data_IF_171006389974
#
_entry.id   IF_171006389974
#
_cell.length_a   1.000
_cell.length_b   1.000
_cell.length_c   1.000
_cell.angle_alpha   90.00
_cell.angle_beta   90.00
_cell.angle_gamma   90.00
#
_symmetry.space_group_name_H-M   'P 1'
#
loop_
_entity.id
_entity.type
_entity.pdbx_description
1 polymer ?
#
# COMPACT_ATOMS: atom_id res chain seq x y z
N UNK A 1 37.96 -10.18 -23.46
CA UNK A 1 37.41 -11.64 -24.35
C UNK A 1 36.39 -11.68 -25.20
N UNK A 2 35.86 -10.75 -26.67
CA UNK A 2 34.87 -10.57 -26.88
C UNK A 2 34.43 -11.66 -27.38
N UNK A 3 33.16 -12.22 -26.92
CA UNK A 3 32.94 -13.43 -27.20
C UNK A 3 31.27 -13.28 -28.54
N UNK A 4 32.26 -13.82 -29.66
CA UNK A 4 31.72 -13.49 -30.98
C UNK A 4 30.46 -14.65 -30.97
N UNK A 5 29.37 -13.77 -30.96
CA UNK A 5 27.96 -14.56 -30.66
C UNK A 5 27.59 -14.87 -32.33
N UNK A 6 27.92 -15.97 -32.78
CA UNK A 6 27.66 -16.25 -33.98
C UNK A 6 26.68 -16.07 -34.65
N UNK A 7 26.39 -15.55 -35.90
CA UNK A 7 24.77 -14.84 -36.40
C UNK A 7 23.75 -15.82 -36.28
N UNK A 8 23.80 -17.07 -36.30
CA UNK A 8 22.77 -18.01 -35.97
C UNK A 8 22.14 -17.70 -34.87
N UNK A 9 23.01 -17.30 -33.45
CA UNK A 9 23.00 -17.30 -32.57
C UNK A 9 22.17 -15.95 -32.36
N UNK A 10 22.54 -14.93 -32.76
CA UNK A 10 21.56 -13.95 -32.97
C UNK A 10 20.40 -13.47 -33.52
N UNK A 11 20.60 -14.72 -34.97
CA UNK A 11 18.96 -14.56 -35.32
C UNK A 11 17.73 -15.24 -34.51
N UNK A 12 18.05 -16.73 -34.04
CA UNK A 12 17.78 -17.41 -33.01
C UNK A 12 16.91 -16.12 -31.89
N UNK A 13 18.01 -15.67 -31.44
CA UNK A 13 17.30 -14.51 -29.98
C UNK A 13 16.75 -13.82 -30.51
N UNK A 14 16.83 -12.97 -31.50
CA UNK A 14 15.79 -12.27 -32.21
C UNK A 14 14.39 -12.65 -31.96
N UNK A 15 14.26 -14.09 -32.98
CA UNK A 15 13.25 -14.71 -32.72
C UNK A 15 12.60 -14.95 -31.84
N UNK A 16 13.14 -15.69 -30.91
CA UNK A 16 12.72 -15.84 -29.13
C UNK A 16 12.31 -14.30 -28.81
N UNK A 17 12.88 -13.24 -29.16
CA UNK A 17 12.59 -11.91 -28.63
C UNK A 17 11.26 -11.40 -29.14
N UNK A 18 10.89 -11.74 -30.71
CA UNK A 18 9.43 -11.54 -31.44
C UNK A 18 8.62 -11.53 -30.95
N UNK A 19 8.68 -13.67 -30.61
CA UNK A 19 7.83 -14.45 -30.00
C UNK A 19 7.63 -13.93 -28.24
N UNK A 20 8.34 -13.19 -27.63
CA UNK A 20 8.03 -13.11 -26.30
C UNK A 20 7.04 -11.86 -26.61
N UNK A 21 7.32 -11.14 -27.49
CA UNK A 21 6.76 -9.71 -27.58
C UNK A 21 5.25 -10.20 -28.13
N UNK A 22 5.07 -10.88 -28.81
CA UNK A 22 3.83 -11.20 -29.55
C UNK A 22 2.89 -12.23 -28.70
N UNK A 23 3.45 -12.87 -27.78
CA UNK A 23 2.67 -14.20 -26.44
C UNK A 23 2.09 -12.59 -25.54
N UNK A 24 3.16 -11.67 -25.29
CA UNK A 24 2.99 -10.26 -23.99
C UNK A 24 1.65 -10.02 -24.73
N UNK A 25 1.82 -9.24 -25.76
CA UNK A 25 0.82 -8.37 -26.84
C UNK A 25 -0.74 -8.93 -26.50
N UNK A 26 -0.43 -10.24 -26.92
CA UNK A 26 -1.63 -11.46 -27.33
C UNK A 26 -2.33 -11.44 -25.68
N UNK A 27 -1.38 -12.08 -24.67
CA UNK A 27 -2.34 -11.69 -23.28
C UNK A 27 -2.99 -10.87 -22.72
N UNK A 28 -2.26 -9.48 -23.05
CA UNK A 28 -2.47 -8.28 -22.51
C UNK A 28 -3.62 -7.82 -22.89
N UNK A 29 -3.76 -7.99 -24.22
CA UNK A 29 -5.51 -8.09 -25.20
C UNK A 29 -6.21 -8.63 -24.39
N UNK A 30 -6.06 -10.09 -24.13
CA UNK A 30 -6.74 -10.68 -23.70
C UNK A 30 -7.00 -9.82 -22.32
N UNK A 31 -6.30 -9.55 -21.38
CA UNK A 31 -6.97 -8.74 -20.38
C UNK A 31 -7.41 -7.89 -21.00
N UNK A 32 -7.13 -6.67 -21.04
CA UNK A 32 -7.77 -5.92 -21.78
C UNK A 32 -9.12 -5.86 -21.89
N UNK A 33 -9.74 -6.72 -22.41
CA UNK A 33 -10.69 -6.77 -23.04
C UNK A 33 -11.73 -7.94 -21.76
N UNK A 34 -11.19 -7.89 -20.45
CA UNK A 34 -11.91 -8.08 -18.87
C UNK A 34 -12.22 -6.38 -18.57
N UNK A 35 -11.92 -5.39 -19.25
CA UNK A 35 -12.25 -4.35 -18.42
C UNK A 35 -13.30 -3.66 -19.16
N UNK A 36 -14.82 -3.85 -19.35
CA UNK A 36 -15.80 -3.28 -19.54
C UNK A 36 -16.09 -2.09 -19.95
N UNK A 37 -16.02 -0.90 -20.48
CA UNK A 37 -16.26 0.44 -20.86
C UNK A 37 -15.01 1.56 -20.36
N UNK A 38 -13.98 0.47 -20.53
CA UNK A 38 -12.38 1.16 -19.47
C UNK A 38 -11.68 1.81 -21.24
N UNK A 39 -10.41 2.70 -21.24
CA UNK A 39 -9.73 2.74 -22.62
C UNK A 39 -9.16 2.62 -22.24
N UNK A 40 -8.69 1.15 -22.42
CA UNK A 40 -7.59 0.32 -22.34
C UNK A 40 -6.02 0.45 -23.24
N UNK A 41 -5.05 0.94 -23.10
CA UNK A 41 -3.72 0.82 -24.09
C UNK A 41 -2.84 -0.31 -23.26
N UNK A 42 -2.52 -1.30 -24.28
CA UNK A 42 -1.67 -2.35 -23.98
C UNK A 42 -0.26 -1.93 -24.87
N UNK A 43 0.77 -2.30 -23.28
CA UNK A 43 2.12 -1.50 -23.89
C UNK A 43 3.15 -2.73 -23.11
N UNK A 44 3.66 -3.60 -24.08
CA UNK A 44 4.82 -4.11 -24.37
C UNK A 44 6.28 -3.37 -24.27
N UNK A 45 7.03 -4.01 -23.22
CA UNK A 45 8.33 -2.75 -23.37
C UNK A 45 9.68 -4.20 -23.02
N UNK A 46 11.03 -3.90 -23.53
CA UNK A 46 11.66 -4.55 -23.29
C UNK A 46 12.71 -3.95 -21.90
N UNK A 47 13.14 -4.37 -21.49
CA UNK A 47 14.29 -3.70 -20.32
C UNK A 47 13.59 -4.49 -18.60
N UNK A 48 14.05 -3.44 -17.54
CA UNK A 48 14.10 -4.49 -16.07
C UNK A 48 12.36 -3.58 -15.92
N UNK A 49 11.73 -4.75 -15.78
CA UNK A 49 9.82 -4.47 -15.39
C UNK A 49 9.74 -3.09 -14.60
N UNK A 50 10.67 -3.22 -12.92
CA UNK A 50 10.30 -2.38 -12.25
C UNK A 50 10.84 -0.46 -12.42
N UNK A 51 11.66 -0.47 -13.78
CA UNK A 51 12.22 0.34 -14.14
C UNK A 51 10.85 1.32 -15.41
N UNK A 52 10.73 0.37 -16.18
CA UNK A 52 9.94 0.44 -16.92
C UNK A 52 8.62 0.95 -16.71
N UNK A 53 7.98 -0.04 -15.85
CA UNK A 53 6.82 0.79 -14.32
C UNK A 53 7.15 2.02 -14.22
N UNK A 54 8.06 2.31 -13.57
CA UNK A 54 8.39 3.73 -12.63
C UNK A 54 8.17 4.20 -13.78
N UNK A 55 8.98 4.43 -14.77
CA UNK A 55 8.86 5.66 -15.61
C UNK A 55 7.54 6.07 -16.86
N UNK A 56 6.92 4.50 -16.97
CA UNK A 56 5.70 4.80 -17.76
C UNK A 56 4.80 4.81 -16.69
N UNK A 57 4.68 5.34 -15.07
CA UNK A 57 3.84 5.65 -14.32
C UNK A 57 3.92 7.66 -13.83
N UNK A 58 5.77 7.56 -14.21
CA UNK A 58 6.27 9.13 -14.05
C UNK A 58 5.78 9.93 -14.51
N UNK A 59 5.52 9.33 -15.83
CA UNK A 59 4.69 10.17 -16.80
C UNK A 59 3.65 11.07 -16.19
N UNK A 60 3.23 11.15 -15.59
CA UNK A 60 1.77 11.09 -15.84
C UNK A 60 1.62 11.43 -14.05
N UNK A 61 1.79 12.42 -12.85
CA UNK A 61 1.28 12.90 -11.88
C UNK A 61 -0.03 12.12 -11.24
N UNK A 62 -0.87 11.65 -12.18
CA UNK A 62 -2.55 11.53 -11.64
C UNK A 62 -2.49 9.59 -11.77
N UNK A 63 -1.46 9.26 -12.16
CA UNK A 63 -1.02 7.67 -12.48
C UNK A 63 -1.32 7.08 -11.06
N UNK A 64 -2.27 6.23 -10.77
CA UNK A 64 -2.18 5.02 -10.34
C UNK A 64 -1.51 3.88 -10.32
N UNK A 65 -0.13 3.49 -9.80
CA UNK A 65 0.15 2.38 -10.51
C UNK A 65 -0.51 1.15 -9.57
N UNK A 66 -1.21 -0.09 -9.69
CA UNK A 66 -1.84 -0.93 -9.84
C UNK A 66 -1.06 -2.51 -9.81
N UNK A 67 -0.41 -3.24 -8.67
CA UNK A 67 0.07 -4.68 -8.85
C UNK A 67 -0.16 -5.95 -7.38
N UNK A 68 -0.60 -7.01 -8.13
CA UNK A 68 -0.33 -7.75 -7.44
C UNK A 68 0.87 -7.84 -6.74
N UNK A 69 1.16 -8.55 -5.33
CA UNK A 69 2.04 -8.91 -4.34
C UNK A 69 2.85 -10.13 -5.00
N UNK A 70 2.18 -10.98 -6.06
CA UNK A 70 3.23 -12.10 -6.69
C UNK A 70 2.83 -12.18 -8.04
N UNK A 71 3.96 -12.95 -8.34
CA UNK A 71 3.69 -12.73 -10.59
C UNK A 71 3.68 -14.63 -10.23
N UNK A 72 4.11 -14.62 -11.50
CA UNK A 72 3.20 -16.37 -12.04
C UNK A 72 4.39 -17.13 -11.24
N UNK A 73 5.54 -16.76 -10.34
CA UNK A 73 6.55 -17.97 -9.34
C UNK A 73 5.66 -17.75 -8.07
N UNK A 74 5.27 -17.34 -7.27
CA UNK A 74 4.08 -17.12 -6.15
C UNK A 74 4.35 -18.87 -4.96
N UNK A 75 5.23 -19.11 -4.66
CA UNK A 75 5.07 -20.28 -3.67
C UNK A 75 5.01 -19.85 -2.57
N UNK A 76 5.65 -18.69 -2.14
CA UNK A 76 5.02 -18.09 -0.43
C UNK A 76 4.06 -17.06 -0.32
N UNK A 77 3.01 -17.69 0.02
CA UNK A 77 1.48 -16.38 0.35
C UNK A 77 2.10 -15.58 1.33
N UNK A 78 3.28 -15.27 1.57
CA UNK A 78 3.82 -14.38 2.79
C UNK A 78 4.79 -12.98 2.20
N UNK A 79 5.02 -13.44 0.65
CA UNK A 79 6.51 -12.57 0.70
C UNK A 79 6.15 -11.63 -0.48
N UNK A 80 6.19 -10.29 -0.89
CA UNK A 80 6.12 -9.09 -1.28
C UNK A 80 7.15 -9.63 -2.73
N UNK A 81 6.68 -9.62 -3.79
CA UNK A 81 7.52 -10.41 -5.32
C UNK A 81 8.68 -9.34 -5.43
N UNK A 82 9.72 -9.59 -5.46
CA UNK A 82 10.66 -8.56 -5.81
C UNK A 82 10.69 -7.18 -6.87
N UNK A 83 9.87 -7.76 -7.80
CA UNK A 83 9.65 -6.13 -8.76
C UNK A 83 8.28 -5.45 -8.11
N UNK A 84 7.72 -5.94 -6.95
CA UNK A 84 6.33 -5.30 -6.39
C UNK A 84 7.04 -4.32 -5.43
N UNK A 85 8.67 -4.73 -5.04
CA UNK A 85 9.12 -4.15 -3.67
C UNK A 85 9.62 -2.68 -4.27
N UNK A 86 10.68 -3.36 -5.09
CA UNK A 86 11.25 -2.40 -6.05
C UNK A 86 10.38 -1.27 -6.54
N UNK A 87 9.62 -1.49 -7.39
CA UNK A 87 8.53 -0.13 -7.05
C UNK A 87 8.03 0.62 -6.45
N UNK A 88 7.24 -0.33 -4.89
CA UNK A 88 7.22 -0.18 -3.44
C UNK A 88 8.08 1.03 -3.68
N UNK A 89 9.60 0.75 -3.47
CA UNK A 89 10.46 1.92 -2.82
C UNK A 89 10.75 2.77 -4.30
N UNK A 90 10.68 2.85 -5.02
CA UNK A 90 11.30 2.99 -6.27
C UNK A 90 10.05 4.51 -7.12
N UNK A 91 8.82 4.05 -7.04
CA UNK A 91 7.85 4.88 -7.51
C UNK A 91 7.44 6.00 -6.87
N UNK A 92 7.50 7.15 -7.30
CA UNK A 92 6.59 8.59 -6.73
C UNK A 92 4.90 8.56 -6.91
N UNK A 93 4.56 8.11 -7.53
CA UNK A 93 3.05 7.72 -8.03
C UNK A 93 2.72 6.98 -6.55
N UNK A 94 0.97 7.01 -6.48
CA UNK A 94 0.17 6.52 -5.76
C UNK A 94 0.59 4.71 -5.85
N UNK A 95 0.50 3.61 -5.39
CA UNK A 95 1.05 2.81 -5.72
C UNK A 95 -0.03 1.52 -4.83
N UNK A 96 -1.35 0.74 -5.30
CA UNK A 96 -2.31 -0.28 -5.00
C UNK A 96 -1.57 -1.19 -4.84
N UNK A 97 -1.60 -2.18 -4.02
CA UNK A 97 -0.99 -3.48 -4.12
C UNK A 97 -2.08 -4.59 -3.15
N UNK A 98 -2.33 -5.08 -4.28
CA UNK A 98 -3.09 -6.45 -3.89
C UNK A 98 -2.99 -7.44 -4.24
N UNK A 99 -3.26 -8.28 -2.85
CA UNK A 99 -3.15 -9.89 -2.54
C UNK A 99 -3.97 -10.96 -3.44
N UNK A 100 -2.83 -11.52 -4.33
CA UNK A 100 -3.45 -12.34 -4.74
C UNK A 100 -4.52 -13.68 -4.16
N UNK A 101 -5.49 -14.08 -3.81
CA UNK A 101 -6.08 -15.06 -3.34
C UNK A 101 -6.19 -15.93 -3.93
N UNK A 102 -5.79 -17.54 -3.63
CA UNK A 102 -6.47 -18.97 -4.53
C UNK A 102 -8.15 -18.94 -4.54
N UNK A 103 -9.06 -18.07 -4.03
CA UNK A 103 -10.48 -17.53 -4.08
C UNK A 103 -10.74 -16.78 -4.75
N UNK A 104 -10.17 -15.99 -5.81
CA UNK A 104 -10.58 -14.91 -6.48
C UNK A 104 -11.32 -15.64 -7.90
N UNK A 105 -12.27 -16.13 -7.96
CA UNK A 105 -12.58 -16.54 -9.22
C UNK A 105 -12.79 -15.33 -9.94
N UNK A 106 -12.87 -15.33 -11.67
CA UNK A 106 -12.63 -14.59 -12.21
C UNK A 106 -13.81 -13.18 -12.40
N UNK A 107 -15.08 -13.99 -12.00
CA UNK A 107 -16.47 -13.10 -11.80
C UNK A 107 -16.81 -12.91 -10.83
N UNK A 108 -16.11 -12.66 -9.70
CA UNK A 108 -16.02 -11.87 -8.25
C UNK A 108 -15.89 -10.62 -8.51
N UNK A 109 -16.20 -9.53 -8.35
CA UNK A 109 -15.64 -7.80 -8.68
C UNK A 109 -15.50 -7.74 -6.55
N UNK A 110 -14.83 -6.89 -6.05
CA UNK A 110 -14.74 -6.85 -5.21
C UNK A 110 -15.20 -5.60 -5.02
N UNK A 111 -15.84 -5.47 -3.79
CA UNK A 111 -16.88 -4.76 -3.47
C UNK A 111 -16.45 -3.64 -2.16
N UNK A 112 -15.42 -2.66 -2.12
CA UNK A 112 -15.09 -1.89 -1.24
C UNK A 112 -15.99 -1.43 -0.28
N UNK A 113 -15.88 -1.57 0.99
CA UNK A 113 -17.09 -0.88 1.99
C UNK A 113 -16.33 0.49 2.54
N UNK A 114 -14.91 0.53 3.07
CA UNK A 114 -14.28 1.23 3.69
C UNK A 114 -12.74 1.21 3.68
N UNK A 115 -12.49 2.52 3.63
CA UNK A 115 -10.99 2.90 4.07
C UNK A 115 -10.63 2.82 5.13
N UNK A 116 -9.34 2.45 5.94
CA UNK A 116 -9.04 2.54 6.99
C UNK A 116 -7.74 3.05 6.71
N UNK A 117 -7.42 4.18 7.56
CA UNK A 117 -6.29 5.09 6.96
C UNK A 117 -5.65 5.33 8.76
N UNK A 118 -4.60 4.63 8.76
CA UNK A 118 -3.56 4.92 10.32
C UNK A 118 -3.21 5.85 10.37
N UNK A 119 -2.79 6.54 11.16
CA UNK A 119 -2.54 7.78 11.67
C UNK A 119 -1.53 7.78 12.81
N UNK A 120 -0.62 8.11 12.90
CA UNK A 120 0.83 8.07 13.68
C UNK A 120 0.43 9.42 14.67
N UNK A 121 0.11 10.82 14.05
CA UNK A 121 0.44 12.17 14.41
C UNK A 121 1.25 12.83 13.37
N UNK A 122 1.82 12.47 12.59
CA UNK A 122 2.53 13.38 12.03
C UNK A 122 2.18 13.68 10.59
N UNK A 123 3.01 14.83 9.97
CA UNK A 123 2.06 15.43 8.84
C UNK A 123 2.37 14.50 7.61
N UNK A 124 3.72 14.00 7.68
CA UNK A 124 3.52 12.92 6.70
C UNK A 124 2.25 12.00 6.59
N UNK A 125 1.46 11.38 7.53
CA UNK A 125 0.45 10.62 7.50
C UNK A 125 -0.48 11.11 7.12
N UNK A 126 -0.40 12.25 7.65
CA UNK A 126 -1.99 13.24 7.24
C UNK A 126 -1.95 13.73 5.83
N UNK A 127 -0.83 13.75 4.94
CA UNK A 127 -0.58 13.78 3.87
C UNK A 127 -1.41 13.11 2.65
N UNK A 128 -1.96 11.84 3.37
CA UNK A 128 -2.77 10.78 2.45
C UNK A 128 -4.18 11.82 2.47
N UNK A 129 -4.22 11.78 3.14
CA UNK A 129 -5.99 12.65 3.41
C UNK A 129 -6.57 13.17 2.24
N UNK A 130 -6.23 14.16 1.79
CA UNK A 130 -6.41 14.38 0.54
C UNK A 130 -7.21 13.64 -0.51
N UNK A 131 -5.66 12.85 -0.67
CA UNK A 131 -5.92 11.55 -1.78
C UNK A 131 -7.36 10.35 -1.64
N UNK A 132 -7.15 10.04 -0.15
CA UNK A 132 -8.57 9.17 0.69
C UNK A 132 -9.70 10.01 0.77
N UNK A 133 -9.45 11.51 0.76
CA UNK A 133 -11.08 11.46 0.65
C UNK A 133 -11.72 11.85 -0.80
N UNK A 134 -10.68 12.04 -1.84
CA UNK A 134 -11.18 12.23 -2.99
C UNK A 134 -12.07 10.57 -3.41
N UNK A 135 -10.97 9.45 -3.49
CA UNK A 135 -11.35 8.03 -3.60
C UNK A 135 -12.91 7.84 -2.54
N UNK A 136 -12.66 8.40 -1.37
CA UNK A 136 -13.65 8.12 -0.30
C UNK A 136 -15.08 8.19 -1.16
N UNK A 137 -15.14 9.24 -1.64
CA UNK A 137 -16.46 10.39 -2.24
C UNK A 137 -16.81 9.62 -3.71
N UNK A 138 -15.80 9.44 -4.44
CA UNK A 138 -15.91 9.12 -5.82
C UNK A 138 -16.68 7.20 -5.66
N UNK A 139 -16.09 6.84 -4.51
CA UNK A 139 -16.49 5.06 -4.26
C UNK A 139 -16.94 5.67 -3.21
N UNK A 140 -17.78 6.09 -2.42
CA UNK A 140 -19.15 6.21 -1.30
C UNK A 140 -18.49 5.19 -0.19
N UNK A 141 -17.30 5.54 -0.28
CA UNK A 141 -17.01 4.64 0.96
C UNK A 141 -17.02 5.22 2.17
N UNK A 142 -17.01 4.28 3.16
CA UNK A 142 -16.91 4.96 4.69
C UNK A 142 -14.64 5.25 4.78
N UNK A 143 -14.85 6.19 5.86
CA UNK A 143 -13.14 6.66 6.58
C UNK A 143 -12.94 6.00 7.80
N UNK A 144 -12.31 5.15 8.02
CA UNK A 144 -12.00 4.77 9.25
C UNK A 144 -10.55 5.44 9.92
N UNK A 145 -10.56 6.47 10.24
CA UNK A 145 -9.34 6.73 11.13
C UNK A 145 -9.09 6.13 12.43
N UNK A 146 -7.48 5.41 11.94
CA UNK A 146 -7.38 4.44 13.16
C UNK A 146 -5.63 5.30 14.15
N UNK A 147 -5.51 5.14 14.78
CA UNK A 147 -4.12 5.22 15.63
C UNK A 147 -3.79 4.07 16.88
N UNK A 148 -3.10 3.06 16.85
CA UNK A 148 -2.45 2.89 17.64
C UNK A 148 -1.44 3.68 18.75
N UNK A 149 -1.71 3.07 19.98
CA UNK A 149 -1.02 3.62 20.89
C UNK A 149 -0.08 2.50 21.79
N UNK A 150 0.94 2.55 22.23
CA UNK A 150 1.32 1.71 23.15
C UNK A 150 2.43 2.63 24.04
N UNK A 151 2.82 1.63 25.43
CA UNK A 151 3.77 2.61 26.25
C UNK A 151 5.50 2.28 25.18
N UNK A 152 6.37 3.50 24.95
CA UNK A 152 7.31 3.01 24.69
C UNK A 152 8.53 2.38 25.23
N UNK A 153 8.95 1.49 25.06
CA UNK A 153 9.97 0.59 26.13
C UNK A 153 10.79 1.61 26.71
N UNK A 154 11.14 2.53 26.24
CA UNK A 154 12.06 3.38 26.94
C UNK A 154 11.34 4.34 28.42
N UNK A 155 10.02 4.39 28.39
CA UNK A 155 9.44 4.43 29.62
C UNK A 155 9.63 3.12 30.57
N UNK A 156 9.88 2.24 30.30
CA UNK A 156 10.11 0.59 31.52
C UNK A 156 12.06 1.18 31.65
N UNK A 157 12.49 1.31 30.75
CA UNK A 157 13.88 1.71 31.36
C UNK A 157 14.21 2.23 32.09
N UNK A 158 13.67 3.85 32.27
CA UNK A 158 13.58 5.20 33.04
C UNK A 158 13.30 4.83 34.20
N UNK A 159 12.16 3.55 34.50
CA UNK A 159 11.58 3.59 35.77
C UNK A 159 12.53 2.40 36.63
N UNK A 160 13.87 2.34 36.55
CA UNK A 160 14.88 1.87 37.26
C UNK A 160 15.15 2.31 38.67
N UNK A 161 14.90 3.55 38.66
CA UNK A 161 15.53 4.79 39.49
C UNK A 161 13.97 5.32 40.08
N UNK A 162 13.41 5.05 41.50
CA UNK A 162 12.73 5.95 42.53
C UNK A 162 11.27 6.39 42.40
N UNK A 163 10.77 6.12 40.90
CA UNK A 163 9.10 6.24 40.92
C UNK A 163 8.44 4.95 40.17
N UNK A 164 7.61 4.29 40.92
CA UNK A 164 6.75 3.70 40.27
C UNK A 164 5.66 4.55 39.29
N UNK A 165 5.87 4.14 37.92
CA UNK A 165 5.19 4.89 37.21
C UNK A 165 3.81 4.22 37.14
N UNK A 166 3.00 4.77 37.52
CA UNK A 166 1.53 3.77 37.09
C UNK A 166 0.77 3.79 36.04
N UNK A 167 1.23 2.59 35.69
CA UNK A 167 1.12 2.08 33.88
C UNK A 167 -0.25 2.08 33.43
N UNK A 168 -0.91 1.73 34.38
CA UNK A 168 -2.81 2.54 34.28
C UNK A 168 -2.63 3.60 34.10
N UNK A 169 -2.15 4.69 35.04
CA UNK A 169 -2.65 6.10 34.70
C UNK A 169 -1.50 6.36 33.26
N UNK A 170 -0.75 6.10 32.77
CA UNK A 170 0.34 6.67 31.84
C UNK A 170 -0.35 5.95 30.53
N UNK A 171 -1.18 4.37 30.35
CA UNK A 171 -1.84 3.82 29.34
C UNK A 171 -3.20 5.01 29.08
N UNK A 172 -3.59 5.01 30.10
CA UNK A 172 -4.81 5.77 30.17
C UNK A 172 -5.00 7.23 29.22
N UNK A 173 -3.73 7.76 29.67
CA UNK A 173 -3.15 9.21 29.26
C UNK A 173 -2.82 8.98 27.50
N UNK A 174 -2.22 7.98 27.17
CA UNK A 174 -1.90 7.98 26.08
C UNK A 174 -3.33 7.29 24.70
N UNK A 175 -4.37 6.34 25.60
CA UNK A 175 -5.43 6.36 25.41
C UNK A 175 -6.05 7.57 24.50
N UNK A 176 -6.52 8.43 25.79
CA UNK A 176 -6.90 9.94 25.45
C UNK A 176 -6.19 10.74 24.74
N UNK A 177 -5.24 10.74 24.67
CA UNK A 177 -4.01 11.43 23.57
C UNK A 177 -4.85 11.18 22.52
N UNK A 178 -4.97 9.46 21.98
CA UNK A 178 -4.97 8.87 20.56
C UNK A 178 -6.68 9.31 20.06
N UNK A 179 -7.47 9.24 20.97
CA UNK A 179 -8.98 9.49 21.27
C UNK A 179 -9.24 11.23 20.56
N UNK A 180 -8.46 12.09 21.44
CA UNK A 180 -8.87 13.19 21.12
C UNK A 180 -8.35 13.87 19.70
N UNK A 181 -6.85 13.08 19.09
CA UNK A 181 -6.51 13.68 18.08
C UNK A 181 -6.97 12.95 16.70
N UNK A 182 -7.95 11.65 17.50
CA UNK A 182 -8.57 11.30 16.00
C UNK A 182 -10.26 11.48 15.79
N UNK A 183 -10.53 12.50 17.17
CA UNK A 183 -12.29 12.94 16.96
C UNK A 183 -11.46 14.35 16.29
N UNK A 184 -10.22 14.98 16.48
CA UNK A 184 -9.66 15.96 15.63
C UNK A 184 -9.77 15.97 14.30
N UNK A 185 -9.02 14.88 13.92
CA UNK A 185 -9.13 14.73 12.53
C UNK A 185 -10.52 14.10 11.98
N UNK A 186 -11.36 13.72 12.57
CA UNK A 186 -12.85 13.39 12.41
C UNK A 186 -13.21 14.74 11.26
N UNK A 187 -13.41 15.63 12.10
CA UNK A 187 -13.96 16.57 12.22
C UNK A 187 -13.29 17.17 10.79
N UNK A 188 -11.95 17.43 11.00
CA UNK A 188 -11.51 17.87 9.60
C UNK A 188 -11.82 17.03 8.71
N UNK A 189 -11.62 15.41 8.53
CA UNK A 189 -12.27 15.01 7.32
C UNK A 189 -14.18 15.00 7.16
N UNK A 190 -14.89 15.29 7.77
CA UNK A 190 -16.06 15.51 7.78
C UNK A 190 -16.27 16.83 6.77
N UNK A 191 -15.08 17.96 7.29
CA UNK A 191 -15.10 18.87 6.29
C UNK A 191 -14.52 19.05 5.03
N UNK A 192 -13.93 17.98 4.71
CA UNK A 192 -13.82 17.95 2.96
C UNK A 192 -15.02 16.86 2.64
N UNK A 193 -16.03 16.68 3.36
CA UNK A 193 -17.51 16.50 2.57
C UNK A 193 -17.48 14.68 2.69
N UNK A 194 -16.81 14.42 3.49
CA UNK A 194 -17.13 13.06 3.85
C UNK A 194 -18.13 12.38 4.97
N UNK A 195 -19.33 11.68 4.70
CA UNK A 195 -20.65 12.00 5.68
C UNK A 195 -20.18 10.32 6.42
N UNK A 196 -19.48 9.56 6.58
CA UNK A 196 -19.50 8.67 7.14
C UNK A 196 -18.02 8.18 7.22
N UNK A 197 -17.37 9.20 8.49
CA UNK A 197 -16.25 8.46 9.05
C UNK A 197 -16.65 8.38 10.64
N UNK A 198 -15.48 7.32 11.21
CA UNK A 198 -15.49 6.76 12.40
C UNK A 198 -13.78 6.73 12.53
N UNK A 199 -13.74 6.70 14.03
CA UNK A 199 -11.93 6.48 14.24
C UNK A 199 -12.31 5.25 15.48
N UNK A 200 -11.07 4.36 15.72
CA UNK A 200 -10.64 3.84 16.17
C UNK A 200 -9.29 3.63 16.77
N UNK A 201 -8.95 4.02 18.34
CA UNK A 201 -7.51 3.91 19.08
C UNK A 201 -8.09 2.33 19.51
N UNK A 202 -6.44 1.85 19.25
CA UNK A 202 -5.80 0.57 19.80
C UNK A 202 -5.01 0.83 20.38
N UNK A 203 -4.74 -0.24 21.71
CA UNK A 203 -3.58 -0.52 22.21
C UNK A 203 -2.88 -1.65 21.37
N UNK A 204 -1.55 -1.69 21.65
CA UNK A 204 -0.78 -2.57 20.87
C UNK A 204 0.33 -1.47 19.80
N UNK A 205 0.59 -2.72 18.74
CA UNK A 205 1.89 -2.21 17.82
C UNK A 205 1.04 -2.07 16.45
N UNK A 206 1.55 -0.88 15.69
CA UNK A 206 0.78 0.10 14.76
C UNK A 206 0.78 -1.53 13.67
N UNK A 207 1.42 -2.35 13.67
CA UNK A 207 1.49 -2.99 12.50
C UNK A 207 0.33 -3.83 12.55
N UNK A 208 0.58 -4.57 13.84
CA UNK A 208 -0.20 -5.78 14.22
C UNK A 208 -2.13 -5.47 14.52
N UNK A 209 -2.28 -4.13 14.68
CA UNK A 209 -3.49 -3.82 15.02
C UNK A 209 -4.02 -3.08 13.69
N UNK A 210 -3.19 -2.40 12.94
CA UNK A 210 -4.03 -2.39 11.70
C UNK A 210 -4.28 -3.61 10.49
N UNK A 211 -3.65 -4.63 10.54
CA UNK A 211 -3.88 -6.35 9.85
C UNK A 211 -4.58 -6.61 11.00
N UNK A 212 -4.79 -6.68 11.86
CA UNK A 212 -6.28 -7.28 12.89
C UNK A 212 -7.52 -6.59 12.67
N UNK A 213 -7.64 -5.46 12.40
CA UNK A 213 -8.62 -4.41 12.00
C UNK A 213 -9.41 -4.77 10.58
N UNK A 214 -8.45 -4.84 9.59
CA UNK A 214 -8.58 -5.29 8.47
C UNK A 214 -9.45 -6.83 8.17
N UNK A 215 -8.40 -7.70 9.52
CA UNK A 215 -9.22 -9.02 9.06
C UNK A 215 -10.73 -9.15 9.77
N UNK A 216 -10.84 -8.42 10.73
CA UNK A 216 -12.29 -7.94 11.19
C UNK A 216 -13.60 -7.71 10.48
N UNK A 217 -12.92 -6.94 9.17
CA UNK A 217 -13.96 -6.21 8.39
C UNK A 217 -13.54 -6.62 6.70
N UNK A 218 -14.05 -7.22 6.52
CA UNK A 218 -13.83 -7.73 4.99
C UNK A 218 -14.13 -6.51 3.87
N UNK A 219 -13.57 -6.27 2.94
CA UNK A 219 -13.95 -5.47 2.28
C UNK A 219 -13.21 -4.00 2.25
N UNK A 220 -11.94 -4.37 3.15
CA UNK A 220 -11.54 -2.51 3.33
C UNK A 220 -10.03 -2.50 2.29
N UNK A 221 -10.29 -1.10 2.30
CA UNK A 221 -8.80 -0.77 1.51
C UNK A 221 -8.15 0.05 2.88
N UNK A 222 -6.39 -0.48 2.59
CA UNK A 222 -5.96 0.46 3.81
C UNK A 222 -5.53 1.22 3.29
N UNK A 223 -5.30 2.64 3.11
CA UNK A 223 -4.54 3.76 2.77
C UNK A 223 -3.41 4.23 4.02
N UNK A 224 -2.11 4.59 3.35
CA UNK A 224 -1.54 4.91 3.94
C UNK A 224 -0.43 5.48 3.39
N UNK A 225 0.53 5.84 4.12
CA UNK A 225 2.03 6.81 3.56
C UNK A 225 3.09 6.05 3.43
N UNK A 226 3.88 6.06 2.75
CA UNK A 226 5.15 5.30 2.82
C UNK A 226 5.60 5.58 4.01
N UNK A 227 5.78 6.36 5.00
CA UNK A 227 6.90 6.90 6.32
C UNK A 227 5.91 7.65 7.27
N UNK A 228 5.85 7.39 8.38
CA UNK A 228 5.59 7.60 9.94
C UNK A 228 6.72 8.81 10.32
N UNK A 229 6.29 8.97 11.68
CA UNK A 229 7.14 9.81 12.41
C UNK A 229 8.97 9.67 12.30
N UNK A 230 9.28 8.41 11.59
CA UNK A 230 10.65 8.32 11.89
C UNK A 230 11.71 9.28 10.59
N UNK A 231 10.64 9.52 9.57
CA UNK A 231 10.45 10.46 8.56
C UNK A 231 12.16 10.41 7.75
N UNK A 232 12.49 9.39 7.60
CA UNK A 232 13.99 9.06 7.27
C UNK A 232 14.11 9.02 5.53
N UNK A 233 14.91 9.92 5.12
CA UNK A 233 15.23 9.85 3.68
C UNK A 233 14.61 9.37 2.75
N UNK A 234 14.58 9.86 1.63
CA UNK A 234 13.23 9.50 0.17
C UNK A 234 13.16 8.16 0.00
N UNK A 235 13.81 7.09 0.03
CA UNK A 235 14.20 5.69 -0.53
C UNK A 235 13.81 4.54 0.48
N UNK A 236 13.43 4.91 2.16
CA UNK A 236 13.26 3.95 2.98
C UNK A 236 11.64 3.96 2.98
N UNK A 237 11.15 2.54 2.94
CA UNK A 237 10.05 2.26 3.36
C UNK A 237 10.19 2.16 4.67
N UNK A 238 8.46 2.71 5.68
CA UNK A 238 8.24 2.52 6.68
C UNK A 238 8.57 1.44 7.47
N UNK A 239 8.67 0.65 8.38
CA UNK A 239 8.69 -0.59 9.36
C UNK A 239 7.05 -1.42 8.91
N UNK A 240 6.35 0.25 10.05
CA UNK A 240 4.49 -0.11 9.66
C UNK A 240 3.84 -0.68 8.53
N UNK A 241 4.55 0.09 8.08
CA UNK A 241 4.03 0.14 5.88
C UNK A 241 4.45 -0.83 5.33
N UNK A 242 5.79 -1.23 5.43
CA UNK A 242 6.18 -2.28 4.86
C UNK A 242 5.52 -3.92 5.61
N UNK A 243 5.05 -3.73 6.81
CA UNK A 243 5.14 -4.99 7.18
C UNK A 243 3.38 -4.79 7.19
N UNK A 244 2.61 -4.21 6.93
CA UNK A 244 1.18 -3.88 6.62
C UNK A 244 1.29 -4.25 5.35
N UNK A 245 2.20 -4.00 3.64
CA UNK A 245 1.73 -4.49 2.81
C UNK A 245 2.00 -6.01 2.68
N UNK A 246 3.15 -6.48 3.75
CA UNK A 246 3.23 -7.71 3.49
C UNK A 246 2.18 -8.47 3.82
N UNK A 247 1.80 -8.14 5.08
CA UNK A 247 1.01 -9.26 5.83
C UNK A 247 -0.75 -8.71 6.15
N UNK A 248 -0.83 -7.89 5.21
CA UNK A 248 -2.57 -7.27 5.25
C UNK A 248 -3.24 -8.38 4.18
N UNK A 249 -4.38 -9.22 4.53
CA UNK A 249 -5.19 -9.92 3.63
C UNK A 249 -5.80 -8.57 2.41
N UNK A 250 -6.33 -7.32 3.08
CA UNK A 250 -6.57 -6.24 2.33
C UNK A 250 -6.04 -5.71 1.25
N UNK A 251 -6.35 -4.96 0.09
CA UNK A 251 -5.48 -4.05 -0.53
C UNK A 251 -4.93 -2.90 0.24
N UNK A 252 -3.85 -2.49 -0.24
CA UNK A 252 -3.11 -1.67 0.61
C UNK A 252 -2.95 -0.57 -0.43
N UNK A 253 -3.24 0.79 -0.32
CA UNK A 253 -3.05 1.87 -1.36
C UNK A 253 -1.83 2.48 -0.40
N UNK A 254 -0.53 2.40 -0.99
CA UNK A 254 0.54 3.24 -0.53
C UNK A 254 0.77 4.52 -0.85
N UNK A 255 0.93 5.95 -0.20
CA UNK A 255 0.84 6.99 -1.02
C UNK A 255 2.49 7.59 -0.58
N UNK A 256 2.93 8.21 -1.48
CA UNK A 256 4.32 8.95 -0.93
C UNK A 256 3.57 10.19 -0.54
N UNK A 257 4.57 10.98 0.84
CA UNK A 257 4.85 12.02 0.91
C UNK A 257 4.94 12.40 0.07
N UNK A 258 4.86 13.90 -0.28
CA UNK A 258 5.53 14.58 -1.40
C UNK A 258 6.57 15.76 -0.66
#
# INVERSE_FOLDING_TARGET
MTTHISADRALHLDTMIEDSVRNSEQYLGRVAGTFPGASTKCRVEKGKAEQVIIETASADEGTLITMATHGRSGINRWLLGSIAEKVLRGATNPLLVVRATEEAKADNVATLKSIVMPLDGSELAESVLPTVAELAKTLKLEVVLFRAYSIPYSAYASAEGYYAVDYEELLKAMREEAVDYLEKKTEAVKKLGIDKVSCVAKEGFAADEIISLSRKSPDNLIAMCTHGRSGVKRWVLGSVTETVVRHSADPVLVIRAS
#
